data_IF_289414022378
#
_entry.id   IF_289414022378
#
_cell.length_a   1.000
_cell.length_b   1.000
_cell.length_c   1.000
_cell.angle_alpha   90.00
_cell.angle_beta   90.00
_cell.angle_gamma   90.00
#
_symmetry.space_group_name_H-M   'P 1'
#
loop_
_entity.id
_entity.type
_entity.pdbx_description
1 polymer ?
#
# COMPACT_ATOMS: atom_id res chain seq x y z
N UNK A 1 0.59 3.16 -8.83
CA UNK A 1 0.89 2.54 -7.53
C UNK A 1 -0.43 2.41 -6.71
N UNK A 2 -1.51 1.08 -7.09
CA UNK A 2 -2.83 0.99 -6.81
C UNK A 2 -2.55 -0.08 -5.38
N UNK A 3 -3.59 0.16 -4.47
CA UNK A 3 -3.51 -0.81 -3.19
C UNK A 3 -3.35 -2.36 -3.87
N UNK A 4 -2.33 -3.18 -4.21
CA UNK A 4 -2.48 -4.43 -4.29
C UNK A 4 -3.03 -5.25 -3.09
N UNK A 5 -4.52 -4.85 -3.15
CA UNK A 5 -5.26 -5.43 -2.49
C UNK A 5 -6.05 -6.79 -3.15
N UNK A 6 -5.62 -8.10 -2.97
CA UNK A 6 -6.30 -8.86 -4.02
C UNK A 6 -7.30 -8.84 -4.79
N UNK A 7 -7.66 -9.05 -6.05
CA UNK A 7 -8.53 -8.71 -6.82
C UNK A 7 -9.41 -9.67 -5.70
N UNK A 8 -10.85 -8.61 -6.27
CA UNK A 8 -11.98 -9.02 -5.25
C UNK A 8 -12.73 -10.71 -6.08
N UNK A 9 -12.48 -10.89 -7.29
CA UNK A 9 -12.62 -11.60 -8.16
C UNK A 9 -12.08 -13.25 -7.63
N UNK A 10 -11.08 -12.56 -7.25
CA UNK A 10 -10.06 -13.83 -6.87
C UNK A 10 -10.19 -14.15 -5.14
N UNK A 11 -10.61 -13.06 -4.74
CA UNK A 11 -10.82 -13.34 -2.94
C UNK A 11 -12.22 -13.95 -2.89
N UNK A 12 -13.41 -13.71 -4.04
CA UNK A 12 -14.90 -14.21 -4.33
C UNK A 12 -14.52 -15.92 -4.11
N UNK A 13 -13.80 -16.04 -5.27
CA UNK A 13 -13.38 -17.52 -5.45
C UNK A 13 -12.96 -18.24 -4.46
N UNK A 14 -11.86 -17.88 -3.81
CA UNK A 14 -11.13 -18.33 -3.16
C UNK A 14 -11.64 -18.43 -1.57
N UNK A 15 -12.26 -17.79 -1.33
CA UNK A 15 -13.31 -17.79 0.65
C UNK A 15 -14.64 -17.97 0.35
N UNK A 16 -15.06 -18.53 -1.33
CA UNK A 16 -16.18 -19.08 -1.40
C UNK A 16 -17.24 -17.96 -0.98
N UNK A 17 -17.12 -16.50 -1.21
CA UNK A 17 -17.88 -15.28 -0.56
C UNK A 17 -19.68 -15.63 -1.29
N UNK A 18 -20.66 -15.20 -0.28
CA UNK A 18 -22.35 -15.19 -0.92
C UNK A 18 -22.27 -13.48 -1.43
N UNK A 19 -23.16 -13.58 -2.27
CA UNK A 19 -23.81 -12.46 -3.43
C UNK A 19 -23.68 -11.18 -2.42
N UNK A 20 -24.10 -10.93 -0.84
CA UNK A 20 -24.20 -10.03 -0.24
C UNK A 20 -22.70 -9.73 0.70
N UNK A 21 -21.93 -10.80 0.63
CA UNK A 21 -20.79 -10.62 0.92
C UNK A 21 -19.68 -9.72 0.16
N UNK A 22 -19.80 -10.44 -0.89
CA UNK A 22 -19.20 -10.13 -2.90
C UNK A 22 -20.00 -8.19 -2.47
N UNK A 23 -20.78 -8.00 -2.34
CA UNK A 23 -21.83 -6.25 -2.91
C UNK A 23 -21.17 -5.64 -1.33
N UNK A 24 -21.44 -6.07 -0.25
CA UNK A 24 -20.21 -5.55 1.06
C UNK A 24 -19.13 -5.03 1.06
N UNK A 25 -18.41 -6.01 0.20
CA UNK A 25 -16.93 -6.00 -0.09
C UNK A 25 -16.37 -4.86 -1.57
N UNK A 26 -17.16 -4.86 -2.27
CA UNK A 26 -17.76 -4.02 -3.84
C UNK A 26 -17.65 -2.48 -2.73
N UNK A 27 -18.23 -2.27 -1.85
CA UNK A 27 -18.82 -0.52 -1.57
C UNK A 27 -17.77 -0.42 -0.46
N UNK A 28 -17.08 -1.25 0.33
CA UNK A 28 -16.09 -1.28 0.85
C UNK A 28 -15.11 -0.31 0.53
N UNK A 29 -14.55 -0.92 -0.89
CA UNK A 29 -13.72 -0.74 -1.71
C UNK A 29 -13.93 0.59 -2.36
N UNK A 30 -15.25 1.13 -2.98
CA UNK A 30 -15.85 2.18 -3.27
C UNK A 30 -15.35 3.25 -2.85
N UNK A 31 -15.85 2.77 -1.28
CA UNK A 31 -15.59 4.07 -0.33
C UNK A 31 -14.25 4.51 -0.05
N UNK A 32 -13.27 2.78 -0.22
CA UNK A 32 -12.14 3.38 0.49
C UNK A 32 -11.50 4.32 -0.84
N UNK A 33 -11.80 3.81 -1.95
CA UNK A 33 -10.59 4.61 -3.41
C UNK A 33 -11.09 6.11 -3.31
N UNK A 34 -12.39 6.42 -2.91
CA UNK A 34 -13.46 7.94 -2.94
C UNK A 34 -12.25 8.76 -2.04
N UNK A 35 -12.72 8.26 -0.34
CA UNK A 35 -11.88 8.65 0.30
C UNK A 35 -10.13 9.57 1.00
N UNK A 36 -9.33 8.13 -0.44
CA UNK A 36 -8.30 8.09 -0.27
C UNK A 36 -7.94 9.13 -1.99
N UNK A 37 -8.63 9.20 -2.99
CA UNK A 37 -8.52 9.71 -3.96
C UNK A 37 -7.67 10.88 -3.89
N UNK A 38 -8.10 11.94 -3.16
CA UNK A 38 -7.31 13.14 -2.94
C UNK A 38 -6.17 13.10 -2.93
N UNK A 39 -5.48 12.34 -1.29
CA UNK A 39 -4.16 11.89 -1.35
C UNK A 39 -3.17 11.14 -2.00
N UNK A 40 -3.97 10.37 -3.16
CA UNK A 40 -3.17 9.59 -4.01
C UNK A 40 -2.79 10.56 -4.97
N UNK A 41 -3.88 11.00 -5.56
CA UNK A 41 -3.63 12.18 -6.78
C UNK A 41 -2.37 13.05 -5.94
N UNK A 42 -2.90 13.45 -4.80
CA UNK A 42 -0.89 14.83 -4.60
C UNK A 42 0.16 13.86 -4.32
N UNK A 43 0.18 12.53 -3.99
CA UNK A 43 1.41 11.65 -3.63
C UNK A 43 1.83 11.54 -4.95
N UNK A 44 1.35 11.69 -5.89
CA UNK A 44 1.65 11.18 -7.14
C UNK A 44 2.57 12.62 -7.91
N UNK A 45 2.00 13.88 -7.54
CA UNK A 45 2.35 14.93 -7.93
C UNK A 45 3.86 15.78 -7.05
N UNK A 46 3.27 15.15 -5.09
CA UNK A 46 4.74 15.32 -4.92
C UNK A 46 6.02 14.16 -5.13
N UNK A 47 5.89 12.93 -5.62
CA UNK A 47 6.43 11.94 -6.18
C UNK A 47 7.62 12.60 -7.49
N UNK A 48 6.52 12.99 -8.47
CA UNK A 48 7.04 13.35 -9.61
C UNK A 48 8.54 14.95 -9.11
N UNK A 49 7.30 15.76 -7.89
CA UNK A 49 8.53 17.25 -7.94
C UNK A 49 9.53 16.68 -6.58
N UNK A 50 9.55 15.43 -6.11
CA UNK A 50 10.71 15.13 -5.35
C UNK A 50 11.64 14.20 -6.38
N UNK A 51 11.60 13.46 -7.51
CA UNK A 51 12.27 13.04 -8.63
C UNK A 51 12.98 14.13 -9.26
N UNK A 52 12.23 15.32 -10.19
CA UNK A 52 12.53 16.69 -10.23
C UNK A 52 13.85 16.76 -9.67
N UNK A 53 13.51 17.29 -8.58
CA UNK A 53 14.82 17.65 -7.10
C UNK A 53 15.89 17.30 -7.19
N UNK A 54 15.50 15.47 -7.10
CA UNK A 54 16.85 14.66 -7.03
C UNK A 54 17.33 14.84 -7.97
N UNK A 55 17.06 15.05 -9.49
CA UNK A 55 17.77 15.05 -10.59
C UNK A 55 18.48 16.49 -10.82
N UNK A 56 18.55 17.45 -9.60
CA UNK A 56 19.02 18.57 -9.97
C UNK A 56 20.39 18.64 -9.20
N UNK A 57 21.23 18.80 -9.96
CA UNK A 57 22.56 18.82 -10.16
C UNK A 57 23.40 19.60 -8.67
N UNK A 58 22.69 20.68 -8.48
CA UNK A 58 22.51 21.75 -7.33
C UNK A 58 21.46 21.37 -6.41
N UNK A 59 20.62 20.37 -6.02
CA UNK A 59 19.42 20.40 -5.24
C UNK A 59 19.62 20.98 -3.98
N UNK A 60 19.37 21.58 -2.96
CA UNK A 60 18.96 21.85 -2.05
C UNK A 60 18.35 20.97 -0.77
N UNK A 61 19.46 20.08 0.13
CA UNK A 61 19.33 18.82 0.64
C UNK A 61 18.10 19.18 1.33
N UNK A 62 17.53 20.59 2.18
CA UNK A 62 16.54 20.54 3.12
C UNK A 62 15.02 20.57 2.26
N UNK A 63 15.33 21.18 0.81
CA UNK A 63 14.22 21.06 0.36
C UNK A 63 13.89 19.86 -0.50
N UNK A 64 14.77 19.41 -1.04
CA UNK A 64 14.76 17.46 -1.01
C UNK A 64 14.00 16.61 0.23
N UNK A 65 14.39 16.97 1.45
CA UNK A 65 14.18 16.55 2.55
C UNK A 65 12.53 16.88 2.99
N UNK A 66 12.16 17.78 2.71
CA UNK A 66 10.99 18.58 2.89
C UNK A 66 10.14 17.95 2.02
N UNK A 67 9.98 17.75 0.75
CA UNK A 67 9.51 17.46 -0.32
C UNK A 67 9.53 15.45 -0.04
N UNK A 68 10.46 15.04 0.41
CA UNK A 68 10.42 13.35 1.51
C UNK A 68 9.15 13.74 2.35
N UNK A 69 9.12 14.47 3.29
CA UNK A 69 8.51 14.01 4.14
C UNK A 69 7.14 14.51 4.10
N UNK A 70 6.80 15.42 2.87
CA UNK A 70 5.64 15.46 2.66
C UNK A 70 4.89 14.13 1.55
N UNK A 71 5.77 14.02 0.72
CA UNK A 71 5.01 12.24 0.43
C UNK A 71 4.76 11.08 0.93
N UNK A 72 5.96 11.23 2.52
CA UNK A 72 6.02 10.29 3.54
C UNK A 72 4.55 10.31 4.41
N UNK A 73 3.91 11.67 4.40
CA UNK A 73 2.73 12.04 5.41
C UNK A 73 1.68 11.79 4.69
N UNK A 74 1.57 12.40 3.08
CA UNK A 74 0.54 11.06 2.55
C UNK A 74 0.22 9.81 2.41
N UNK A 75 1.70 9.02 2.13
CA UNK A 75 1.73 7.49 2.15
C UNK A 75 1.25 6.87 3.56
N UNK A 76 1.79 7.62 4.84
CA UNK A 76 1.06 7.32 5.67
C UNK A 76 -0.33 7.68 6.24
N UNK A 77 -0.95 8.73 5.66
CA UNK A 77 -2.37 9.12 5.72
C UNK A 77 -3.11 7.21 4.89
N UNK A 78 -2.65 7.37 3.74
CA UNK A 78 -3.18 6.37 2.86
C UNK A 78 -2.84 4.65 3.25
N UNK A 79 -1.82 4.80 4.11
CA UNK A 79 -2.11 3.53 4.52
C UNK A 79 -2.87 2.92 6.22
N UNK A 80 -3.01 4.16 6.81
CA UNK A 80 -3.77 4.24 8.07
C UNK A 80 -5.41 4.05 7.23
N UNK A 81 -5.64 4.42 6.62
CA UNK A 81 -7.37 4.03 6.10
C UNK A 81 -7.02 2.77 5.39
N UNK A 82 -5.95 1.88 4.37
CA UNK A 82 -5.50 1.02 4.40
C UNK A 82 -6.16 -0.06 5.42
N UNK A 83 -5.25 0.43 7.12
CA UNK A 83 -5.66 -0.61 7.76
C UNK A 83 -7.01 -0.49 8.22
N UNK A 84 -7.55 0.54 8.32
CA UNK A 84 -9.62 0.42 8.37
C UNK A 84 -10.14 -0.42 7.60
N UNK A 85 -10.18 0.29 6.32
CA UNK A 85 -10.82 -0.71 5.16
C UNK A 85 -10.15 -2.63 5.36
N UNK A 86 -9.15 -2.58 5.89
CA UNK A 86 -8.90 -4.11 5.97
C UNK A 86 -9.54 -4.66 7.10
N UNK A 87 -9.60 -4.03 8.34
CA UNK A 87 -10.57 -4.26 9.63
C UNK A 87 -11.92 -4.35 9.18
N UNK A 88 -12.29 -3.50 8.47
CA UNK A 88 -13.92 -3.26 7.99
C UNK A 88 -14.45 -4.96 6.88
N UNK A 89 -13.23 -4.95 5.75
CA UNK A 89 -13.59 -6.19 5.53
C UNK A 89 -13.54 -7.27 6.70
N UNK A 90 -12.64 -7.96 7.63
CA UNK A 90 -13.05 -8.85 7.99
C UNK A 90 -14.25 -8.74 9.32
N UNK A 91 -14.94 -7.57 9.26
CA UNK A 91 -16.35 -7.88 9.90
C UNK A 91 -17.47 -8.50 8.72
N UNK A 92 -17.10 -8.56 7.17
CA UNK A 92 -18.23 -8.85 6.41
C UNK A 92 -17.97 -10.66 6.55
N UNK A 93 -16.56 -11.07 7.08
CA UNK A 93 -16.31 -12.31 6.59
C UNK A 93 -16.64 -13.36 7.69
N UNK A 94 -16.32 -14.34 7.70
CA UNK A 94 -16.90 -15.53 8.70
C UNK A 94 -15.65 -15.36 9.11
N UNK A 95 -15.21 -16.10 10.48
CA UNK A 95 -14.03 -16.50 11.00
C UNK A 95 -13.39 -17.65 10.09
N UNK A 96 -14.22 -18.74 9.64
CA UNK A 96 -13.21 -19.57 8.89
C UNK A 96 -12.54 -18.88 8.13
N UNK A 97 -13.45 -17.99 6.79
CA UNK A 97 -13.15 -17.43 5.90
C UNK A 97 -11.89 -16.60 6.04
N UNK A 98 -11.91 -15.87 7.63
CA UNK A 98 -10.59 -14.92 7.77
C UNK A 98 -9.45 -15.71 7.91
N UNK A 99 -9.61 -17.12 8.06
CA UNK A 99 -8.16 -17.77 7.99
C UNK A 99 -7.75 -18.67 7.02
N UNK A 100 -8.53 -18.14 5.87
CA UNK A 100 -7.86 -18.46 4.63
C UNK A 100 -7.39 -17.33 3.79
N UNK A 101 -7.70 -15.81 4.76
CA UNK A 101 -6.74 -14.99 3.70
C UNK A 101 -5.80 -15.14 3.53
N UNK A 102 -4.84 -14.22 2.81
CA UNK A 102 -3.33 -14.67 2.26
C UNK A 102 -2.61 -13.39 3.10
N UNK A 103 -1.43 -14.25 3.49
CA UNK A 103 -0.58 -13.34 4.54
C UNK A 103 -0.57 -11.61 3.88
N UNK A 104 -0.50 -11.30 2.58
CA UNK A 104 -0.78 -10.24 2.43
C UNK A 104 -1.45 -9.23 2.97
N UNK A 105 -3.22 -10.04 3.07
CA UNK A 105 -3.80 -9.58 3.65
C UNK A 105 -3.73 -9.08 5.51
N UNK A 106 -2.64 -9.90 6.03
CA UNK A 106 -2.14 -9.16 7.40
C UNK A 106 -1.07 -8.48 7.15
N UNK A 107 0.25 -8.45 5.87
CA UNK A 107 0.85 -7.96 5.81
C UNK A 107 0.89 -6.30 5.49
N UNK A 108 1.31 -5.34 6.69
CA UNK A 108 1.24 -4.06 6.29
C UNK A 108 1.96 -3.40 5.40
N UNK A 109 1.27 -2.46 4.34
CA UNK A 109 2.38 -1.86 3.90
C UNK A 109 3.14 -2.25 2.49
N UNK A 110 3.64 -1.47 1.48
CA UNK A 110 4.88 -1.53 0.79
C UNK A 110 6.00 -2.01 1.39
N UNK A 111 6.35 -2.75 2.10
CA UNK A 111 8.19 -3.16 2.58
C UNK A 111 8.69 -4.14 2.42
N UNK A 112 8.16 -5.14 1.92
CA UNK A 112 8.40 -6.66 1.37
C UNK A 112 8.57 -6.59 -0.13
N UNK A 113 9.36 -5.74 0.01
CA UNK A 113 11.18 -6.03 -1.03
C UNK A 113 11.81 -7.00 -0.78
N UNK A 114 11.36 -8.34 -1.11
CA UNK A 114 12.49 -8.88 -1.63
C UNK A 114 14.00 -8.57 -0.54
N UNK A 115 14.17 -9.17 0.99
CA UNK A 115 15.45 -9.22 1.48
C UNK A 115 16.45 -10.43 0.84
N UNK A 116 16.75 -9.09 -0.77
CA UNK A 116 18.19 -9.68 -1.07
C UNK A 116 19.15 -10.31 -0.13
N UNK A 117 18.52 -11.54 0.25
CA UNK A 117 19.70 -12.75 1.30
C UNK A 117 20.96 -11.98 0.63
N UNK A 118 21.67 -11.72 1.87
CA UNK A 118 22.69 -11.29 1.85
C UNK A 118 23.92 -12.24 1.50
N UNK A 119 24.66 -11.94 0.74
CA UNK A 119 25.83 -12.44 0.19
C UNK A 119 26.74 -11.30 -0.28
N UNK A 120 26.98 -10.65 0.76
CA UNK A 120 28.92 -10.38 0.80
C UNK A 120 29.64 -11.73 1.43
N UNK A 121 30.74 -11.82 0.51
CA UNK A 121 31.68 -10.73 1.81
C UNK A 121 32.17 -10.35 0.43
N UNK A 122 32.54 -9.17 0.14
CA UNK A 122 33.67 -8.06 -0.52
C UNK A 122 35.08 -8.66 0.23
N UNK A 123 36.09 -9.36 -0.62
CA UNK A 123 37.15 -9.92 0.32
C UNK A 123 38.45 -9.06 -0.70
N UNK A 124 38.71 -7.73 -0.03
CA UNK A 124 39.65 -6.83 -0.59
C UNK A 124 40.94 -8.18 -0.82
N UNK A 125 42.12 -7.96 -1.47
CA UNK A 125 43.29 -7.75 -1.65
C UNK A 125 43.97 -7.07 -2.23
N UNK A 126 45.10 -6.46 -1.66
CA UNK A 126 46.52 -5.64 -2.30
C UNK A 126 46.48 -6.30 -3.44
#
# INVERSE_FOLDING_TARGET
MGPMLYPLEKMAKDLNLTEDQIAGLQNLRQGFLRDTLPWRNDLVIKRMDLQDLLRQPKADPDQVLAKQREVSELESKIQEKMVVYQLEIRKVLTPEQIRLLPPAFDSHGPGRHRMMRGHGPVRGKE
#
